data_IF_530669214564
#
_entry.id   IF_530669214564
#
_cell.length_a   1.000
_cell.length_b   1.000
_cell.length_c   1.000
_cell.angle_alpha   90.00
_cell.angle_beta   90.00
_cell.angle_gamma   90.00
#
_symmetry.space_group_name_H-M   'P 1'
#
loop_
_entity.id
_entity.type
_entity.pdbx_description
1 polymer ?
#
# COMPACT_ATOMS: atom_id res chain seq x y z
N UNK A 1 9.65 -5.00 3.30
CA UNK A 1 8.60 -6.35 3.54
C UNK A 1 7.71 -5.59 2.37
N UNK A 2 7.13 -4.78 2.01
CA UNK A 2 6.55 -4.78 0.10
C UNK A 2 7.47 -5.89 -0.64
N UNK A 3 8.51 -5.16 -0.84
CA UNK A 3 9.25 -6.13 -2.10
C UNK A 3 9.69 -7.42 -1.44
N UNK A 4 10.20 -8.07 -0.73
CA UNK A 4 10.20 -9.25 -0.47
C UNK A 4 8.88 -9.90 -0.09
N UNK A 5 7.84 -9.85 -0.12
CA UNK A 5 6.20 -10.20 0.01
C UNK A 5 5.95 -10.51 -1.24
N UNK A 6 6.34 -9.46 -2.02
CA UNK A 6 5.86 -9.80 -3.56
C UNK A 6 6.71 -10.48 -4.40
N UNK A 7 8.15 -10.35 -4.33
CA UNK A 7 9.44 -10.88 -4.65
C UNK A 7 9.20 -12.44 -4.73
N UNK A 8 9.03 -12.77 -3.05
CA UNK A 8 8.51 -14.60 -2.92
C UNK A 8 7.41 -15.16 -3.46
N UNK A 9 6.46 -14.22 -3.61
CA UNK A 9 4.92 -14.79 -4.03
C UNK A 9 5.55 -14.58 -5.46
N UNK A 10 5.82 -13.50 -6.51
CA UNK A 10 5.26 -13.95 -7.83
C UNK A 10 6.66 -14.01 -8.49
N UNK A 11 8.07 -14.32 -7.88
CA UNK A 11 9.28 -14.32 -8.37
C UNK A 11 10.03 -15.61 -8.29
N UNK A 12 9.41 -16.21 -7.16
CA UNK A 12 10.16 -17.59 -6.54
C UNK A 12 9.06 -18.70 -6.41
N UNK A 13 9.18 -19.57 -6.74
CA UNK A 13 8.64 -21.49 -6.44
C UNK A 13 9.16 -21.74 -4.64
N UNK A 14 9.95 -20.78 -4.01
CA UNK A 14 9.71 -21.44 -2.45
C UNK A 14 9.10 -20.14 -1.92
N UNK A 15 8.71 -20.83 -0.68
CA UNK A 15 7.72 -20.41 0.59
C UNK A 15 8.96 -19.45 1.06
N UNK A 16 9.95 -18.93 0.96
CA UNK A 16 11.10 -18.69 1.92
C UNK A 16 11.23 -16.95 2.07
N UNK A 17 11.20 -16.33 3.03
CA UNK A 17 11.30 -15.54 3.14
C UNK A 17 12.57 -14.86 3.89
N UNK A 18 13.70 -13.68 3.16
CA UNK A 18 14.35 -13.25 3.62
C UNK A 18 14.34 -12.40 4.77
N UNK A 19 13.16 -11.99 4.85
CA UNK A 19 12.86 -10.89 6.33
C UNK A 19 11.69 -11.66 7.14
N UNK A 20 11.86 -11.66 8.85
CA UNK A 20 10.71 -11.78 9.08
C UNK A 20 9.77 -11.05 9.19
N UNK A 21 8.22 -10.71 8.00
CA UNK A 21 7.36 -9.86 7.86
C UNK A 21 6.81 -10.06 9.33
N UNK A 22 6.60 -10.60 9.99
CA UNK A 22 5.66 -10.50 11.50
C UNK A 22 6.62 -9.55 12.68
N UNK A 23 7.98 -9.64 12.62
CA UNK A 23 8.44 -8.97 13.65
C UNK A 23 8.64 -7.61 12.97
N UNK A 24 8.47 -7.32 11.78
CA UNK A 24 8.57 -5.70 11.19
C UNK A 24 7.27 -5.38 10.90
N UNK A 25 5.80 -6.16 10.99
CA UNK A 25 4.41 -5.35 11.44
C UNK A 25 4.76 -5.31 12.64
N UNK A 26 5.08 -5.79 13.41
CA UNK A 26 4.91 -5.47 15.50
C UNK A 26 5.82 -4.18 15.52
N UNK A 27 6.77 -4.36 14.79
CA UNK A 27 7.74 -3.12 14.76
C UNK A 27 6.80 -2.01 14.45
N UNK A 28 6.18 -1.85 13.32
CA UNK A 28 5.41 -0.96 13.03
C UNK A 28 4.58 -0.57 13.39
N UNK A 29 3.69 -1.34 14.63
CA UNK A 29 2.76 -0.79 15.40
C UNK A 29 3.18 -0.80 16.64
N UNK A 30 4.26 -0.97 17.22
CA UNK A 30 5.04 0.12 18.18
C UNK A 30 5.13 1.50 17.90
N UNK A 31 5.79 1.74 16.27
CA UNK A 31 6.45 2.88 15.89
C UNK A 31 5.01 3.65 15.97
N UNK A 32 3.87 3.31 15.76
CA UNK A 32 2.54 3.78 15.38
C UNK A 32 2.08 4.08 16.82
N UNK A 33 2.12 3.46 17.72
CA UNK A 33 2.11 3.89 19.39
C UNK A 33 3.16 4.77 19.38
N UNK A 34 4.07 4.74 19.39
CA UNK A 34 4.88 5.63 19.64
C UNK A 34 5.04 7.06 19.06
N UNK A 35 4.54 7.17 17.69
CA UNK A 35 4.25 8.84 16.98
C UNK A 35 3.09 9.18 17.54
N UNK A 36 1.93 8.23 18.22
CA UNK A 36 0.68 9.05 18.52
C UNK A 36 1.02 9.63 19.82
N UNK A 37 2.03 8.75 20.95
CA UNK A 37 2.38 9.52 22.06
C UNK A 37 2.81 10.97 21.90
N UNK A 38 4.24 10.87 21.06
CA UNK A 38 4.52 11.69 21.09
C UNK A 38 3.95 13.17 20.49
N UNK A 39 3.01 12.98 19.50
CA UNK A 39 2.18 14.19 18.70
C UNK A 39 0.41 14.27 20.23
N UNK A 40 0.66 13.40 21.37
CA UNK A 40 -0.20 14.00 21.91
C UNK A 40 0.46 15.00 22.90
N UNK A 41 1.82 14.41 23.29
CA UNK A 41 2.76 15.22 24.18
C UNK A 41 3.08 16.54 23.71
N UNK A 42 3.10 16.74 22.26
CA UNK A 42 3.84 17.71 21.73
C UNK A 42 2.74 18.75 21.67
N UNK A 43 1.35 18.57 21.36
CA UNK A 43 0.08 19.36 21.25
C UNK A 43 -0.22 19.30 22.68
N UNK A 44 0.02 18.61 23.78
CA UNK A 44 -0.31 19.03 24.95
C UNK A 44 0.52 20.49 25.74
N UNK A 45 1.68 20.83 25.24
CA UNK A 45 2.38 21.53 25.15
C UNK A 45 2.68 22.46 24.65
N UNK A 46 2.42 22.83 23.02
CA UNK A 46 2.16 23.86 22.07
C UNK A 46 1.35 24.22 22.17
N UNK A 47 -0.04 23.81 22.48
CA UNK A 47 -1.67 24.27 22.35
C UNK A 47 -1.87 24.35 20.61
N UNK A 48 -2.54 25.19 20.52
CA UNK A 48 -3.56 25.24 19.50
C UNK A 48 -2.74 25.31 17.61
N UNK A 49 -1.69 25.78 18.21
CA UNK A 49 -0.53 26.03 16.89
C UNK A 49 -0.25 24.81 15.74
N UNK A 50 -0.03 23.71 16.16
CA UNK A 50 0.03 22.93 15.85
C UNK A 50 -1.06 21.27 15.26
N UNK A 51 -2.09 21.90 16.24
CA UNK A 51 -2.98 20.71 15.64
C UNK A 51 -3.43 20.51 14.51
N UNK A 52 -3.06 20.95 13.36
CA UNK A 52 -3.41 19.94 11.54
C UNK A 52 -2.31 19.50 11.69
N UNK A 53 -0.79 20.01 11.81
CA UNK A 53 0.03 18.72 11.45
C UNK A 53 0.20 18.00 12.57
N UNK A 54 -0.33 18.02 13.91
CA UNK A 54 -0.78 16.80 14.38
C UNK A 54 -1.50 15.45 13.67
N UNK A 55 -2.57 16.22 13.67
CA UNK A 55 -3.99 15.44 13.28
C UNK A 55 -3.30 14.90 12.01
N UNK A 56 -2.39 15.36 10.64
CA UNK A 56 -2.20 14.89 9.48
C UNK A 56 -0.97 13.98 9.83
N UNK A 57 -0.04 14.50 10.65
CA UNK A 57 0.69 12.95 11.07
C UNK A 57 0.18 11.74 11.67
N UNK A 58 -0.88 11.73 12.57
CA UNK A 58 -1.53 10.85 12.72
C UNK A 58 -2.36 10.03 11.97
N UNK A 59 -3.13 10.68 11.18
CA UNK A 59 -3.48 9.77 9.80
C UNK A 59 -2.45 9.37 8.73
N UNK A 60 -1.65 10.33 8.43
CA UNK A 60 -0.25 9.21 8.07
C UNK A 60 0.31 7.63 8.55
N UNK A 61 0.57 7.88 9.48
CA UNK A 61 1.11 6.83 11.04
C UNK A 61 0.04 5.35 10.23
N UNK A 62 -1.54 5.80 10.36
CA UNK A 62 -2.56 5.04 10.19
C UNK A 62 -2.18 3.93 9.00
N UNK A 63 -1.93 5.17 8.02
CA UNK A 63 -2.70 4.37 6.57
C UNK A 63 -0.93 3.24 6.24
N UNK A 64 0.35 4.04 6.87
CA UNK A 64 1.78 3.60 6.90
C UNK A 64 1.29 1.98 7.94
N UNK A 65 0.74 1.83 9.01
CA UNK A 65 0.32 0.80 9.30
C UNK A 65 -0.54 -0.29 8.61
N UNK A 66 -1.45 0.08 7.90
CA UNK A 66 -2.61 -0.62 6.46
C UNK A 66 -1.49 -1.02 6.09
N UNK A 67 -0.86 -0.25 5.24
CA UNK A 67 0.23 -0.80 4.27
C UNK A 67 0.96 -2.02 4.63
N UNK A 68 1.33 -1.71 6.06
CA UNK A 68 2.01 -2.86 6.87
C UNK A 68 1.41 -4.26 6.96
N UNK A 69 0.25 -3.86 7.28
CA UNK A 69 -0.95 -5.04 7.34
C UNK A 69 -1.02 -5.21 6.19
N UNK A 70 -1.15 -5.22 5.06
CA UNK A 70 -1.58 -5.68 3.86
C UNK A 70 -0.36 -6.46 3.11
N UNK A 71 1.07 -5.91 3.58
CA UNK A 71 1.87 -6.22 3.01
C UNK A 71 2.67 -7.41 3.91
N UNK A 72 2.39 -7.89 4.79
CA UNK A 72 1.65 -8.85 5.57
C UNK A 72 0.94 -10.06 5.05
N UNK A 73 -0.40 -9.85 4.97
CA UNK A 73 -1.70 -10.74 3.97
C UNK A 73 -0.85 -11.08 3.10
N UNK A 74 0.10 -10.64 2.27
CA UNK A 74 0.42 -10.89 1.03
C UNK A 74 1.65 -11.69 1.24
N UNK A 75 2.21 -11.67 2.14
CA UNK A 75 3.54 -12.64 2.98
C UNK A 75 2.92 -14.14 3.09
N UNK A 76 1.61 -13.77 4.08
CA UNK A 76 0.85 -14.91 4.08
C UNK A 76 1.04 -15.93 2.73
N UNK A 77 0.34 -14.86 1.57
CA UNK A 77 -0.11 -16.02 0.74
C UNK A 77 0.94 -16.22 -0.20
N UNK A 78 2.26 -15.70 -0.08
CA UNK A 78 3.72 -16.33 -0.37
C UNK A 78 3.91 -17.74 0.55
N UNK A 79 3.45 -17.55 1.99
CA UNK A 79 4.31 -18.95 2.70
C UNK A 79 3.29 -19.76 2.23
N UNK A 80 1.19 -19.76 1.96
CA UNK A 80 0.80 -20.57 1.66
C UNK A 80 0.47 -21.00 0.38
N UNK A 81 1.09 -20.52 -0.62
CA UNK A 81 0.70 -20.41 -2.22
C UNK A 81 2.01 -21.82 -2.48
N UNK A 82 1.78 -22.96 -2.99
CA UNK A 82 2.86 -23.91 -2.96
C UNK A 82 3.76 -23.63 -4.29
N UNK A 83 3.56 -22.76 -5.10
CA UNK A 83 4.43 -22.12 -6.20
C UNK A 83 4.73 -20.51 -6.49
N UNK A 84 5.62 -20.55 -7.31
CA UNK A 84 5.11 -18.92 -7.60
C UNK A 84 3.53 -18.77 -8.03
N UNK A 85 3.03 -17.63 -8.42
CA UNK A 85 1.71 -17.19 -8.08
C UNK A 85 1.88 -16.81 -9.88
N UNK A 86 0.71 -16.96 -10.76
CA UNK A 86 0.81 -16.39 -12.07
C UNK A 86 -0.27 -15.51 -12.36
N UNK A 87 -0.22 -14.55 -13.01
CA UNK A 87 -1.07 -13.44 -12.99
C UNK A 87 -2.06 -14.22 -14.02
N UNK A 88 -1.73 -15.21 -15.10
CA UNK A 88 -2.30 -15.56 -16.18
C UNK A 88 -2.62 -14.33 -17.24
N UNK A 89 -3.46 -14.02 -17.36
CA UNK A 89 -4.10 -12.94 -18.48
C UNK A 89 -3.65 -11.57 -18.12
N UNK A 90 -3.45 -11.29 -17.11
CA UNK A 90 -3.15 -10.04 -16.44
C UNK A 90 -1.85 -9.60 -16.23
N UNK A 91 -0.72 -10.97 -16.78
CA UNK A 91 0.59 -10.93 -15.83
C UNK A 91 1.23 -9.61 -16.05
N UNK A 92 1.68 -9.31 -17.59
CA UNK A 92 2.36 -8.19 -18.21
C UNK A 92 1.78 -6.99 -17.13
N UNK A 93 0.85 -6.20 -16.90
CA UNK A 93 0.23 -5.79 -16.41
C UNK A 93 0.28 -5.54 -14.97
N UNK A 94 0.43 -6.70 -14.37
CA UNK A 94 0.23 -6.71 -13.07
C UNK A 94 1.57 -6.58 -12.52
N UNK A 95 2.45 -7.03 -13.21
CA UNK A 95 4.06 -6.60 -13.01
C UNK A 95 4.55 -5.51 -13.15
N UNK A 96 3.85 -4.57 -14.10
CA UNK A 96 4.05 -3.26 -14.27
C UNK A 96 3.53 -2.59 -13.44
N UNK A 97 2.24 -2.81 -12.45
CA UNK A 97 1.63 -2.53 -11.31
C UNK A 97 2.37 -2.39 -9.91
N UNK A 98 3.44 -4.15 -10.05
CA UNK A 98 4.50 -4.14 -8.74
C UNK A 98 5.18 -3.08 -9.14
N UNK A 99 6.08 -2.95 -9.93
CA UNK A 99 6.72 -2.20 -10.29
C UNK A 99 6.61 -0.65 -9.80
N UNK A 100 5.55 -0.17 -10.48
CA UNK A 100 5.09 1.17 -10.21
C UNK A 100 4.82 1.69 -8.60
N UNK A 101 4.05 0.24 -8.02
CA UNK A 101 4.30 0.30 -6.49
C UNK A 101 5.61 0.48 -5.80
N UNK A 102 6.47 -0.12 -6.37
CA UNK A 102 7.86 -0.08 -5.40
C UNK A 102 8.06 1.32 -5.33
N UNK A 103 8.18 1.69 -7.09
CA UNK A 103 8.92 3.20 -7.02
C UNK A 103 8.11 4.11 -6.59
N UNK A 104 6.58 4.20 -6.13
CA UNK A 104 6.39 5.06 -5.28
C UNK A 104 6.41 5.20 -3.66
N UNK A 105 6.61 4.14 -3.31
CA UNK A 105 7.33 4.15 -1.95
C UNK A 105 8.59 5.40 -2.06
N UNK A 106 9.85 5.27 -2.95
CA UNK A 106 10.49 5.95 -2.90
C UNK A 106 10.16 7.59 -3.11
N UNK A 107 9.54 7.84 -4.18
CA UNK A 107 8.71 8.99 -4.36
C UNK A 107 7.58 9.65 -3.12
N UNK A 108 7.43 8.72 -2.43
CA UNK A 108 6.18 9.21 -1.89
C UNK A 108 7.62 9.43 -0.58
N UNK A 109 8.64 9.19 -0.07
CA UNK A 109 10.17 9.80 1.18
C UNK A 109 10.07 10.79 0.87
N UNK A 110 10.64 11.25 -0.75
CA UNK A 110 11.31 12.55 -1.18
C UNK A 110 10.18 13.48 -1.09
N UNK A 111 8.91 13.54 -1.87
CA UNK A 111 7.94 14.10 -1.90
C UNK A 111 7.04 14.91 -0.62
N UNK A 112 7.65 13.77 0.95
CA UNK A 112 7.50 14.08 1.95
C UNK A 112 8.39 15.36 2.35
N UNK A 113 9.87 14.98 2.47
CA UNK A 113 10.62 15.42 2.70
C UNK A 113 11.07 16.99 2.14
N UNK A 114 10.87 16.57 0.55
CA UNK A 114 11.19 17.98 -0.22
C UNK A 114 9.81 19.07 -0.45
N UNK A 115 7.96 18.27 0.24
CA UNK A 115 7.21 18.90 -0.18
C UNK A 115 6.58 18.97 -1.94
N UNK A 116 7.42 18.20 -2.41
CA UNK A 116 7.16 18.17 -3.94
C UNK A 116 5.56 17.84 -4.35
N UNK A 117 4.84 18.74 -4.42
CA UNK A 117 3.94 18.89 -4.85
C UNK A 117 3.60 18.36 -6.00
N UNK A 118 4.22 18.56 -7.62
CA UNK A 118 4.45 17.65 -8.64
C UNK A 118 4.37 16.75 -8.26
N UNK A 119 4.74 15.61 -7.76
CA UNK A 119 5.21 14.34 -7.54
C UNK A 119 4.30 14.03 -6.89
N UNK A 120 3.73 14.57 -5.94
CA UNK A 120 2.59 13.89 -5.05
C UNK A 120 1.42 13.92 -6.47
N UNK A 121 1.13 14.98 -7.20
CA UNK A 121 -0.11 14.73 -7.92
C UNK A 121 0.17 13.80 -9.27
N UNK A 122 1.50 13.25 -9.78
CA UNK A 122 1.32 12.22 -10.03
C UNK A 122 1.34 10.85 -9.39
N UNK A 123 1.89 10.89 -8.11
CA UNK A 123 1.12 9.83 -7.43
C UNK A 123 0.20 9.68 -7.24
N UNK A 124 -0.80 10.32 -7.32
CA UNK A 124 -2.94 10.35 -6.84
C UNK A 124 -2.81 10.15 -8.46
N UNK A 125 -2.37 10.61 -9.77
CA UNK A 125 -2.92 10.09 -10.82
C UNK A 125 -3.12 9.05 -11.00
N UNK A 126 -1.52 8.11 -11.28
CA UNK A 126 -1.40 7.06 -11.21
C UNK A 126 -1.89 5.79 -10.20
N UNK A 127 -1.84 6.53 -8.84
CA UNK A 127 -2.82 5.32 -8.03
C UNK A 127 -4.38 5.28 -8.50
N UNK A 128 -4.79 6.22 -9.06
CA UNK A 128 -6.10 6.31 -9.34
C UNK A 128 -6.54 5.26 -10.71
N UNK A 129 -5.49 5.36 -11.73
CA UNK A 129 -5.50 4.40 -12.43
C UNK A 129 -5.03 3.06 -12.02
N UNK A 130 -4.19 2.97 -11.19
CA UNK A 130 -4.61 1.30 -10.24
C UNK A 130 -5.00 0.56 -10.07
N UNK A 131 -6.03 1.66 -9.16
CA UNK A 131 -7.53 1.61 -8.28
C UNK A 131 -8.26 1.07 -9.29
N UNK A 132 -8.23 1.43 -10.53
CA UNK A 132 -9.60 1.31 -11.10
C UNK A 132 -9.12 -0.04 -11.61
N UNK A 133 -7.81 -0.14 -12.16
CA UNK A 133 -7.69 -1.49 -13.25
C UNK A 133 -7.57 -3.01 -12.31
N UNK A 134 -7.77 -2.46 -10.66
CA UNK A 134 -7.60 -3.65 -9.97
C UNK A 134 -9.08 -4.24 -9.48
N UNK A 135 -9.62 -3.22 -9.51
CA UNK A 135 -11.45 -3.02 -9.64
C UNK A 135 -11.83 -4.10 -11.18
N UNK A 136 -11.57 -3.41 -11.93
CA UNK A 136 -11.51 -4.21 -13.54
C UNK A 136 -11.68 -5.36 -13.02
N UNK A 137 -9.76 -5.91 -13.03
CA UNK A 137 -9.44 -7.54 -12.89
C UNK A 137 -9.95 -8.38 -11.94
N UNK A 138 -10.99 -7.64 -10.56
CA UNK A 138 -11.41 -8.71 -9.70
C UNK A 138 -12.85 -8.89 -10.31
N UNK A 139 -13.45 -7.81 -10.70
CA UNK A 139 -14.80 -8.37 -11.79
C UNK A 139 -14.86 -8.91 -12.70
N UNK A 140 -14.01 -9.03 -13.63
CA UNK A 140 -13.40 -9.79 -13.97
C UNK A 140 -13.49 -11.06 -13.88
N UNK A 141 -12.92 -11.68 -12.75
CA UNK A 141 -12.42 -13.11 -12.18
C UNK A 141 -13.41 -13.55 -11.92
N UNK A 142 -14.04 -12.72 -10.96
CA UNK A 142 -15.98 -13.05 -10.54
C UNK A 142 -16.85 -13.22 -12.03
N UNK A 143 -16.66 -12.99 -13.15
CA UNK A 143 -17.77 -13.49 -14.24
C UNK A 143 -16.73 -14.36 -14.65
N UNK A 144 -15.57 -15.02 -14.35
CA UNK A 144 -14.78 -15.84 -14.96
C UNK A 144 -14.26 -15.85 -16.04
N UNK A 145 -13.93 -14.42 -16.10
CA UNK A 145 -13.26 -13.80 -17.38
C UNK A 145 -11.26 -13.88 -16.93
N UNK A 146 -10.67 -14.88 -17.76
CA UNK A 146 -8.76 -14.59 -16.73
C UNK A 146 -9.13 -15.22 -15.66
N UNK A 147 -10.21 -16.03 -15.34
CA UNK A 147 -9.88 -17.54 -13.70
C UNK A 147 -8.44 -18.21 -13.63
N UNK A 148 -7.66 -18.09 -13.11
CA UNK A 148 -6.84 -19.85 -13.07
C UNK A 148 -7.81 -21.03 -13.19
N UNK A 149 -7.68 -21.77 -13.90
CA UNK A 149 -7.89 -23.46 -13.82
C UNK A 149 -8.12 -23.65 -12.21
N UNK A 150 -6.77 -23.73 -11.35
CA UNK A 150 -6.46 -23.88 -10.37
C UNK A 150 -7.38 -22.70 -9.63
N UNK A 151 -8.17 -23.79 -8.47
CA UNK A 151 -8.68 -22.61 -7.25
C UNK A 151 -7.95 -22.28 -6.51
N UNK A 152 -6.60 -22.50 -5.91
CA UNK A 152 -6.16 -22.13 -5.20
C UNK A 152 -5.47 -20.89 -5.85
N UNK A 153 -4.95 -20.93 -7.13
CA UNK A 153 -4.50 -19.54 -7.79
C UNK A 153 -5.46 -18.53 -7.80
N UNK A 154 -6.68 -19.11 -8.24
CA UNK A 154 -7.80 -18.22 -8.81
C UNK A 154 -8.47 -17.27 -7.10
N UNK A 155 -8.03 -18.19 -6.10
CA UNK A 155 -8.13 -17.36 -5.02
C UNK A 155 -7.17 -16.42 -4.01
N UNK A 156 -5.93 -16.78 -5.00
CA UNK A 156 -5.17 -15.92 -4.37
C UNK A 156 -4.47 -14.92 -5.19
N UNK A 157 -4.95 -14.97 -6.30
CA UNK A 157 -4.26 -13.89 -7.69
C UNK A 157 -6.02 -12.90 -7.37
N UNK A 158 -6.96 -13.45 -7.14
CA UNK A 158 -8.47 -12.09 -6.64
C UNK A 158 -7.80 -11.78 -5.24
N UNK A 159 -6.73 -12.23 -4.01
CA UNK A 159 -6.52 -11.76 -2.80
C UNK A 159 -5.40 -10.84 -3.41
N UNK A 160 -4.46 -11.49 -4.03
CA UNK A 160 -3.11 -10.22 -4.32
C UNK A 160 -4.01 -9.17 -4.58
N UNK A 161 -4.08 -9.17 -5.85
CA UNK A 161 -4.67 -8.31 -6.66
C UNK A 161 -5.58 -6.80 -5.45
N UNK A 162 -6.56 -7.61 -4.95
CA UNK A 162 -7.14 -7.32 -3.84
C UNK A 162 -6.11 -6.40 -2.59
N UNK A 163 -5.26 -6.67 -2.42
CA UNK A 163 -4.04 -6.01 -1.61
C UNK A 163 -3.32 -5.61 -2.09
N UNK A 164 -2.79 -5.78 -3.67
CA UNK A 164 -2.28 -4.38 -4.25
C UNK A 164 -2.81 -2.95 -4.46
N UNK A 165 -4.43 -3.23 -4.13
CA UNK A 165 -5.41 -2.13 -4.38
C UNK A 165 -5.69 -1.33 -3.13
N UNK A 166 -5.13 -2.33 -2.10
CA UNK A 166 -5.19 -1.42 -0.75
C UNK A 166 -4.19 -1.03 -0.24
N UNK A 167 -3.14 -1.22 -0.72
CA UNK A 167 -1.58 -0.49 -0.46
C UNK A 167 -1.72 0.09 -1.43
N UNK A 168 -1.89 0.08 -2.42
CA UNK A 168 -1.70 1.27 -3.40
C UNK A 168 -2.62 2.86 -3.19
N UNK A 169 -3.99 2.55 -2.37
CA UNK A 169 -4.85 3.50 -1.96
C UNK A 169 -4.24 4.12 -0.42
N UNK A 170 -3.78 3.37 0.43
CA UNK A 170 -2.67 4.06 1.29
C UNK A 170 -2.27 4.64 1.18
N UNK A 171 -0.71 4.38 -0.07
CA UNK A 171 0.25 5.03 -0.42
C UNK A 171 -0.64 6.36 -1.08
N UNK A 172 -1.49 6.28 -1.50
CA UNK A 172 -2.37 7.38 -2.40
C UNK A 172 -2.79 8.56 -1.02
N UNK A 173 -3.69 7.76 -0.21
CA UNK A 173 -4.23 8.89 1.18
C UNK A 173 -2.70 9.54 1.76
N UNK A 174 -1.72 8.77 1.99
CA UNK A 174 -0.38 9.25 2.26
C UNK A 174 -0.11 10.54 1.86
N UNK A 175 -0.06 9.83 -0.06
CA UNK A 175 0.03 11.41 -0.55
C UNK A 175 -0.73 12.40 -0.57
N UNK A 176 -1.96 12.25 -0.25
CA UNK A 176 -3.02 13.30 -0.56
C UNK A 176 -2.47 14.22 0.26
N UNK A 177 -1.86 14.05 1.91
CA UNK A 177 -1.95 14.96 2.64
C UNK A 177 -0.65 16.22 2.32
N UNK A 178 -0.25 15.83 1.28
CA UNK A 178 0.88 17.08 0.37
C UNK A 178 0.12 18.27 0.09
N UNK A 179 -0.93 17.70 -0.51
CA UNK A 179 -1.94 18.70 -1.45
C UNK A 179 -2.91 19.23 -0.92
N UNK A 180 -3.33 18.43 -0.40
CA UNK A 180 -4.87 18.63 0.67
C UNK A 180 -5.04 19.53 1.88
N UNK A 181 -5.40 20.38 2.67
CA UNK A 181 -6.07 20.25 4.07
C UNK A 181 -6.87 19.21 4.89
N UNK A 182 -6.31 19.03 5.65
CA UNK A 182 -6.43 17.93 6.93
C UNK A 182 -8.04 17.18 6.25
N UNK A 183 -8.94 18.47 6.31
CA UNK A 183 -10.76 17.42 6.14
C UNK A 183 -10.71 16.84 4.73
N UNK A 184 -9.44 17.07 3.82
CA UNK A 184 -9.92 16.39 2.23
C UNK A 184 -8.61 15.37 2.23
N UNK A 185 -7.81 14.90 3.03
CA UNK A 185 -6.64 13.62 2.91
C UNK A 185 -7.79 12.84 2.81
N UNK A 186 -6.91 11.69 1.53
CA UNK A 186 -7.82 10.75 0.90
C UNK A 186 -8.69 11.19 -0.07
N UNK A 187 -8.89 12.25 -0.48
CA UNK A 187 -9.71 12.89 -1.29
C UNK A 187 -8.78 13.44 -2.67
N UNK A 188 -9.67 13.60 -3.59
CA UNK A 188 -8.93 14.20 -5.10
C UNK A 188 -8.84 15.58 -4.96
N UNK A 189 -7.92 16.60 -4.98
CA UNK A 189 -7.53 17.60 -5.10
C UNK A 189 -8.73 18.28 -5.70
N UNK A 190 -9.38 19.55 -4.76
CA UNK A 190 -10.27 20.58 -5.34
C UNK A 190 -9.06 21.55 -5.87
N UNK A 191 -8.51 21.77 -7.40
CA UNK A 191 -8.15 23.03 -7.62
C UNK A 191 -9.10 24.30 -7.82
#
# INVERSE_FOLDING_TARGET
MFVESVHTLRKTDTSELKIDIREKDLMINEYEREVRKKVLTHLSISGTADITAGLVLTSIIIDIERIGDYTKNISELALNHPSKLEGGIFEDELAKIEEILINIFDQLIDAFKNSNVQTARKIMENSSEITRKCDEWVSMLIKGEGIPQNPTDAICLALYIRYLKRVCSHLRNITTSIVNPFHRIGYREKI
#
